data_IF_361103587961
#
_entry.id   IF_361103587961
#
_cell.length_a   1.000
_cell.length_b   1.000
_cell.length_c   1.000
_cell.angle_alpha   90.00
_cell.angle_beta   90.00
_cell.angle_gamma   90.00
#
_symmetry.space_group_name_H-M   'P 1'
#
loop_
_entity.id
_entity.type
_entity.pdbx_description
1 polymer ?
#
# COMPACT_ATOMS: atom_id res chain seq x y z
N UNK A 1 -16.78 6.30 14.64
CA UNK A 1 -16.68 5.22 13.63
C UNK A 1 -15.93 4.50 14.33
N UNK A 2 -16.20 2.98 14.46
CA UNK A 2 -15.97 1.54 14.90
C UNK A 2 -14.71 1.25 14.01
N UNK A 3 -13.74 0.46 14.93
CA UNK A 3 -12.43 -0.36 14.55
C UNK A 3 -12.46 -0.67 13.10
N UNK A 4 -13.35 -1.83 13.18
CA UNK A 4 -13.84 -2.74 12.08
C UNK A 4 -14.23 -1.69 10.33
N UNK A 5 -14.80 -0.46 10.29
CA UNK A 5 -14.71 1.07 9.60
C UNK A 5 -13.08 1.42 9.42
N UNK A 6 -12.49 1.68 10.44
CA UNK A 6 -11.20 2.40 10.00
C UNK A 6 -10.05 0.89 9.37
N UNK A 7 -9.93 0.16 9.29
CA UNK A 7 -9.53 -1.23 8.97
C UNK A 7 -10.04 -1.16 7.48
N UNK A 8 -10.98 -1.49 7.32
CA UNK A 8 -11.58 -1.59 5.69
C UNK A 8 -11.61 -0.33 4.95
N UNK A 9 -11.17 0.97 5.59
CA UNK A 9 -11.03 2.58 5.22
C UNK A 9 -9.75 2.37 4.39
N UNK A 10 -8.45 1.54 5.69
CA UNK A 10 -7.14 1.36 5.48
C UNK A 10 -6.88 0.44 4.23
N UNK A 11 -7.54 -0.59 4.21
CA UNK A 11 -7.32 -1.64 3.36
C UNK A 11 -8.03 -1.06 1.77
N UNK A 12 -8.36 -0.30 1.96
CA UNK A 12 -9.43 0.63 0.24
C UNK A 12 -8.31 1.80 0.23
N UNK A 13 -7.68 2.66 1.09
CA UNK A 13 -6.87 3.42 0.74
C UNK A 13 -5.26 2.58 0.12
N UNK A 14 -4.71 1.69 0.71
CA UNK A 14 -3.32 0.84 0.38
C UNK A 14 -3.79 0.57 -1.02
N UNK A 15 -4.51 -0.36 -1.69
CA UNK A 15 -4.75 -0.36 -2.97
C UNK A 15 -5.09 0.66 -3.74
N UNK A 16 -6.09 1.87 -3.41
CA UNK A 16 -5.93 2.86 -4.15
C UNK A 16 -4.27 3.56 -4.23
N UNK A 17 -3.65 3.66 -2.87
CA UNK A 17 -2.15 4.21 -3.34
C UNK A 17 -1.35 3.49 -3.63
N UNK A 18 -1.50 2.03 -4.03
CA UNK A 18 -0.79 1.10 -4.99
C UNK A 18 -1.04 0.83 -6.35
N UNK A 19 -1.97 1.82 -6.54
CA UNK A 19 -2.80 2.03 -8.11
C UNK A 19 -2.37 3.57 -9.04
N UNK A 20 -2.19 4.13 -8.04
CA UNK A 20 -1.81 5.64 -8.45
C UNK A 20 0.25 5.13 -8.25
N UNK A 21 1.08 4.63 -7.41
CA UNK A 21 2.40 4.75 -7.46
C UNK A 21 2.88 3.76 -8.33
N UNK A 22 2.36 2.63 -8.70
CA UNK A 22 2.49 1.63 -9.38
C UNK A 22 1.75 1.47 -10.70
N UNK A 23 2.16 2.80 -11.36
CA UNK A 23 0.62 2.50 -12.78
C UNK A 23 1.37 1.84 -13.60
N UNK A 24 0.17 1.22 -14.99
CA UNK A 24 1.12 0.81 -15.60
C UNK A 24 2.21 -0.41 -15.82
N UNK A 25 2.66 -0.14 -14.42
CA UNK A 25 3.73 -1.58 -13.96
C UNK A 25 2.71 -2.83 -13.16
N UNK A 26 2.48 -3.81 -13.70
CA UNK A 26 1.52 -5.00 -14.03
C UNK A 26 1.96 -6.19 -12.83
N UNK A 27 3.19 -6.03 -12.77
CA UNK A 27 4.74 -6.78 -12.08
C UNK A 27 4.28 -6.31 -10.68
N UNK A 28 4.87 -4.83 -10.28
CA UNK A 28 4.56 -4.28 -9.02
C UNK A 28 3.23 -3.80 -8.65
N UNK A 29 2.30 -4.01 -9.66
CA UNK A 29 1.00 -3.86 -9.13
C UNK A 29 0.25 -4.94 -8.10
N UNK A 30 0.92 -6.27 -9.05
CA UNK A 30 0.17 -7.62 -8.69
C UNK A 30 1.09 -7.96 -7.28
N UNK A 31 2.33 -7.71 -7.04
CA UNK A 31 3.20 -8.12 -5.70
C UNK A 31 2.79 -7.12 -4.81
N UNK A 32 1.91 -6.08 -5.12
CA UNK A 32 1.48 -5.11 -3.69
C UNK A 32 0.06 -5.81 -3.28
N UNK A 33 -0.57 -6.18 -4.25
CA UNK A 33 -1.64 -6.97 -4.20
C UNK A 33 -1.76 -7.71 -3.38
N UNK A 34 -1.49 -8.76 -4.05
CA UNK A 34 -1.12 -10.33 -2.84
C UNK A 34 -0.82 -9.38 -1.36
N UNK A 35 0.71 -9.02 -1.28
CA UNK A 35 1.18 -8.78 -0.29
C UNK A 35 0.61 -7.47 1.04
N UNK A 36 -0.53 -6.62 0.10
CA UNK A 36 -1.60 -6.55 1.29
C UNK A 36 -2.41 -7.36 1.86
N UNK A 37 -2.87 -8.35 0.71
CA UNK A 37 -3.76 -9.60 1.18
C UNK A 37 -3.47 -9.99 2.37
N UNK A 38 -2.46 -10.33 2.17
CA UNK A 38 -1.39 -11.53 2.80
C UNK A 38 -1.65 -10.98 4.56
N UNK A 39 -0.70 -9.71 4.06
CA UNK A 39 -0.80 -8.88 6.04
C UNK A 39 -2.09 -8.92 6.30
N UNK A 40 -3.56 -8.43 5.82
CA UNK A 40 -5.02 -8.55 6.57
C UNK A 40 -5.18 -9.42 6.42
N UNK A 41 -4.85 -10.82 6.30
CA UNK A 41 -5.38 -12.46 6.22
C UNK A 41 -4.74 -12.40 7.38
N UNK A 42 -3.46 -12.47 7.56
CA UNK A 42 -2.55 -13.09 8.70
C UNK A 42 -3.21 -12.79 9.79
N UNK A 43 -3.36 -11.62 9.62
CA UNK A 43 -4.01 -10.38 10.84
C UNK A 43 -5.56 -10.46 11.35
N UNK A 44 -6.28 -11.32 10.59
CA UNK A 44 -8.11 -11.19 10.43
C UNK A 44 -8.56 -11.94 11.73
N UNK A 45 -7.86 -12.55 12.35
CA UNK A 45 -8.31 -13.37 13.80
C UNK A 45 -7.88 -12.39 14.88
N UNK A 46 -6.91 -11.30 14.57
CA UNK A 46 -6.60 -10.66 15.72
C UNK A 46 -7.68 -9.86 16.76
N UNK A 47 -8.08 -10.05 18.18
CA UNK A 47 -8.86 -9.56 19.19
C UNK A 47 -8.56 -8.51 19.46
N UNK A 48 -7.24 -8.49 19.41
CA UNK A 48 -6.79 -7.33 20.55
C UNK A 48 -7.17 -5.79 20.05
N UNK A 49 -8.03 -5.50 20.66
CA UNK A 49 -7.99 -3.57 20.60
C UNK A 49 -6.72 -2.61 20.30
N UNK A 50 -5.52 -2.94 21.32
CA UNK A 50 -4.75 -2.71 21.44
C UNK A 50 -3.78 -2.89 20.10
N UNK A 51 -3.78 -4.05 19.36
CA UNK A 51 -2.76 -4.47 18.71
C UNK A 51 -3.63 -4.20 17.18
N UNK A 52 -4.99 -4.02 17.11
CA UNK A 52 -5.88 -3.70 15.68
C UNK A 52 -5.20 -2.03 15.61
N UNK A 53 -5.61 -1.08 16.67
CA UNK A 53 -5.06 0.11 16.66
C UNK A 53 -3.47 0.44 16.01
N UNK A 54 -2.69 -0.41 16.36
CA UNK A 54 -1.44 -0.39 16.32
C UNK A 54 -1.11 -1.17 14.75
N UNK A 55 -1.50 -2.42 14.36
CA UNK A 55 -1.68 -2.78 12.63
C UNK A 55 -2.12 -1.11 11.70
N UNK A 56 -3.44 -0.61 12.67
CA UNK A 56 -3.93 0.51 11.90
C UNK A 56 -2.99 1.49 11.25
N UNK A 57 -2.22 1.80 12.37
CA UNK A 57 -0.97 3.25 12.36
C UNK A 57 0.04 2.27 11.51
N UNK A 58 0.63 1.28 11.98
CA UNK A 58 1.69 0.53 10.99
C UNK A 58 1.20 1.27 9.26
N UNK A 59 0.30 0.54 9.29
CA UNK A 59 -0.93 0.75 7.64
C UNK A 59 -0.67 1.92 7.05
N UNK A 60 -1.47 3.06 8.15
CA UNK A 60 -1.69 4.18 7.21
C UNK A 60 -0.03 5.09 7.56
N UNK A 61 1.36 5.07 8.07
CA UNK A 61 2.35 5.11 7.92
C UNK A 61 3.09 4.68 6.29
N UNK A 62 2.83 3.44 6.42
CA UNK A 62 3.16 2.53 5.09
C UNK A 62 2.32 3.11 4.01
N UNK A 63 1.07 3.70 4.09
CA UNK A 63 0.31 3.82 3.09
C UNK A 63 0.74 5.64 2.56
N UNK A 64 1.02 6.23 3.67
CA UNK A 64 2.10 7.58 3.53
C UNK A 64 3.20 7.22 2.90
N UNK A 65 3.79 6.58 3.58
CA UNK A 65 5.37 6.35 2.90
C UNK A 65 5.10 6.03 1.18
N UNK A 66 4.24 5.07 1.12
CA UNK A 66 3.99 4.65 -0.27
C UNK A 66 4.07 6.41 -1.55
N UNK A 67 2.51 6.99 -0.67
CA UNK A 67 2.44 8.28 -1.51
C UNK A 67 3.11 9.57 -1.54
N UNK A 68 4.40 9.48 -0.40
CA UNK A 68 5.36 10.65 -0.11
C UNK A 68 6.56 10.43 -1.01
N UNK A 69 7.15 8.99 -1.00
CA UNK A 69 8.50 8.47 -0.98
C UNK A 69 9.20 7.27 -2.13
N UNK A 70 7.97 7.00 -2.77
CA UNK A 70 7.86 6.26 -4.26
C UNK A 70 7.42 6.86 -5.02
N UNK A 71 8.64 6.89 -6.35
CA UNK A 71 7.96 7.47 -8.19
C UNK A 71 9.09 6.14 -8.59
N UNK A 72 7.91 5.96 -9.54
CA UNK A 72 8.17 5.07 -11.19
C UNK A 72 9.04 5.81 -12.07
N UNK A 73 10.14 5.11 -12.37
CA UNK A 73 11.18 5.21 -13.43
C UNK A 73 11.89 4.59 -14.53
N UNK A 74 11.00 4.71 -15.53
CA UNK A 74 11.58 3.81 -17.29
C UNK A 74 12.26 3.80 -17.21
N UNK A 75 13.13 2.98 -17.49
CA UNK A 75 14.55 2.59 -18.11
C UNK A 75 14.58 2.98 -19.68
N UNK A 76 15.22 4.11 -19.83
CA UNK A 76 15.79 4.60 -21.41
C UNK A 76 16.80 3.17 -22.20
N UNK A 77 17.41 3.81 -23.22
CA UNK A 77 17.89 2.85 -24.53
C UNK A 77 19.44 3.34 -24.10
N UNK A 78 19.41 4.95 -23.44
CA UNK A 78 20.76 5.76 -23.26
C UNK A 78 21.27 5.52 -21.60
N UNK A 79 20.48 4.79 -20.90
CA UNK A 79 21.04 4.23 -19.54
C UNK A 79 20.72 5.51 -18.64
N UNK A 80 19.86 5.87 -18.95
CA UNK A 80 18.90 6.91 -18.34
C UNK A 80 17.80 6.85 -17.76
N UNK A 81 17.29 7.35 -16.21
CA UNK A 81 15.94 6.88 -16.52
C UNK A 81 14.50 7.99 -16.39
N UNK A 82 13.84 8.08 -16.91
CA UNK A 82 12.66 8.99 -17.13
C UNK A 82 11.41 8.67 -15.70
N UNK A 83 11.50 9.69 -14.87
CA UNK A 83 10.65 9.55 -13.83
C UNK A 83 8.95 9.92 -14.35
N UNK A 84 8.30 9.21 -13.86
CA UNK A 84 6.58 9.20 -14.25
C UNK A 84 6.70 10.00 -12.88
N UNK A 85 5.96 11.48 -13.21
CA UNK A 85 5.35 12.15 -11.96
C UNK A 85 3.53 11.61 -11.86
N UNK A 86 3.39 11.40 -10.45
CA UNK A 86 2.31 10.58 -9.87
C UNK A 86 0.76 11.33 -9.98
#
# INVERSE_FOLDING_TARGET
MGQAAKVLQLFKRLHRTRQQVFKNDTRALEAARVKINEEFKSNKNEASSKKIEELIKIGSDVELLLRTSVVQGIHTDHNTLSLIPR
#
